data_IF_028134615168
#
_entry.id   IF_028134615168
#
_cell.length_a   1.000
_cell.length_b   1.000
_cell.length_c   1.000
_cell.angle_alpha   90.00
_cell.angle_beta   90.00
_cell.angle_gamma   90.00
#
_symmetry.space_group_name_H-M   'P 1'
#
loop_
_entity.id
_entity.type
_entity.pdbx_description
1 polymer ?
#
# COMPACT_ATOMS: atom_id res chain seq x y z
N UNK A 1 -4.87 -12.49 -19.01
CA UNK A 1 -5.93 -12.53 -18.48
C UNK A 1 -5.62 -12.47 -16.77
N UNK A 2 -5.25 -13.84 -16.30
CA UNK A 2 -5.28 -14.16 -14.88
C UNK A 2 -4.17 -13.35 -14.40
N UNK A 3 -3.18 -12.68 -15.30
CA UNK A 3 -1.78 -11.59 -13.99
C UNK A 3 -2.28 -10.78 -13.63
N UNK A 4 -3.02 -9.96 -14.94
CA UNK A 4 -3.76 -8.70 -14.99
C UNK A 4 -4.89 -8.63 -13.36
N UNK A 5 -5.67 -9.78 -12.96
CA UNK A 5 -6.44 -9.69 -11.56
C UNK A 5 -5.52 -10.36 -10.66
N UNK A 6 -4.44 -11.19 -10.84
CA UNK A 6 -3.83 -11.57 -9.68
C UNK A 6 -3.06 -10.05 -9.29
N UNK A 7 -2.77 -8.87 -9.59
CA UNK A 7 -1.38 -7.65 -9.82
C UNK A 7 -2.83 -6.99 -9.34
N UNK A 8 -3.84 -6.83 -9.93
CA UNK A 8 -4.88 -5.48 -9.17
C UNK A 8 -5.43 -6.34 -7.97
N UNK A 9 -5.67 -7.58 -7.53
CA UNK A 9 -5.75 -7.92 -6.17
C UNK A 9 -4.99 -7.87 -5.14
N UNK A 10 -3.75 -8.02 -5.74
CA UNK A 10 -1.98 -7.58 -4.61
C UNK A 10 -2.09 -6.42 -4.04
N UNK A 11 -2.50 -5.65 -5.31
CA UNK A 11 -2.77 -3.91 -5.01
C UNK A 11 -3.57 -3.45 -4.14
N UNK A 12 -4.93 -4.07 -3.94
CA UNK A 12 -6.05 -3.87 -4.10
C UNK A 12 -5.56 -4.29 -2.44
N UNK A 13 -5.17 -5.10 -1.74
CA UNK A 13 -4.87 -5.91 -0.39
C UNK A 13 -3.73 -5.24 0.05
N UNK A 14 -2.23 -5.10 -0.65
CA UNK A 14 -1.74 -4.08 -0.61
C UNK A 14 -1.70 -2.74 0.08
N UNK A 15 -2.62 -2.16 -0.60
CA UNK A 15 -3.17 -0.48 -0.43
C UNK A 15 -4.31 -0.77 0.80
N UNK A 16 -4.83 -2.08 1.25
CA UNK A 16 -5.55 -2.12 2.31
C UNK A 16 -4.92 -2.25 3.59
N UNK A 17 -3.66 -3.28 3.67
CA UNK A 17 -2.97 -3.68 5.12
C UNK A 17 -2.37 -2.39 5.15
N UNK A 18 -1.36 -2.05 4.15
CA UNK A 18 -0.46 -1.47 4.67
C UNK A 18 -0.39 0.00 5.58
N UNK A 19 -1.34 0.70 5.77
CA UNK A 19 -1.44 1.69 6.51
C UNK A 19 -0.75 0.94 7.74
N UNK A 20 -1.59 -0.22 8.22
CA UNK A 20 -0.59 -0.79 9.63
C UNK A 20 0.60 -0.76 9.81
N UNK A 21 1.30 -1.01 8.90
CA UNK A 21 2.73 -0.83 8.85
C UNK A 21 3.03 0.36 9.02
N UNK A 22 2.65 2.07 9.17
CA UNK A 22 3.07 2.73 9.40
C UNK A 22 2.96 2.96 10.81
N UNK A 23 2.37 2.01 11.56
CA UNK A 23 2.12 2.69 12.62
C UNK A 23 3.61 2.53 13.82
N UNK A 24 4.01 1.14 13.62
CA UNK A 24 5.33 0.84 14.08
C UNK A 24 6.34 2.31 13.75
N UNK A 25 6.60 2.50 12.29
CA UNK A 25 7.11 3.63 11.92
C UNK A 25 6.80 4.52 12.71
N UNK A 26 5.73 4.90 12.60
CA UNK A 26 5.34 6.57 13.56
C UNK A 26 6.06 6.44 14.87
N UNK A 27 5.32 5.18 15.89
CA UNK A 27 5.39 4.81 17.25
C UNK A 27 7.54 4.61 17.51
N UNK A 28 8.12 4.60 16.26
CA UNK A 28 9.58 4.40 16.57
C UNK A 28 10.35 5.68 16.45
N UNK A 29 9.52 6.85 16.10
CA UNK A 29 9.77 8.17 15.70
C UNK A 29 10.34 9.10 14.33
N UNK A 30 10.06 9.76 13.93
CA UNK A 30 10.89 10.22 12.88
C UNK A 30 12.27 11.08 12.94
N UNK A 31 13.54 10.71 13.29
CA UNK A 31 14.34 11.41 13.72
C UNK A 31 15.53 11.44 13.11
N UNK A 32 15.83 11.37 11.44
CA UNK A 32 16.67 11.48 11.14
C UNK A 32 15.80 10.91 9.61
N UNK A 33 16.75 11.71 8.03
CA UNK A 33 16.21 11.27 7.38
C UNK A 33 15.86 10.10 6.65
N UNK A 34 16.62 9.11 7.23
CA UNK A 34 16.55 7.98 6.77
C UNK A 34 15.54 7.15 6.98
N UNK A 35 14.75 7.34 8.33
CA UNK A 35 13.44 7.07 8.74
C UNK A 35 12.38 7.94 7.90
N UNK A 36 12.34 9.06 7.67
CA UNK A 36 11.70 10.35 6.90
C UNK A 36 11.32 9.63 5.64
N UNK A 37 12.88 9.43 4.82
CA UNK A 37 12.50 8.95 3.44
C UNK A 37 12.00 7.31 3.44
N UNK A 38 12.10 6.74 4.23
CA UNK A 38 11.34 4.98 4.73
C UNK A 38 10.04 5.29 4.74
N UNK A 39 9.37 6.81 5.48
CA UNK A 39 7.79 6.39 5.71
C UNK A 39 7.37 7.44 4.61
N UNK A 40 8.13 8.34 3.62
CA UNK A 40 7.74 8.36 2.37
C UNK A 40 7.93 7.52 1.21
N UNK A 41 8.90 6.91 1.27
CA UNK A 41 8.76 5.57 0.50
C UNK A 41 7.27 4.89 0.35
N UNK A 42 7.06 4.55 1.81
CA UNK A 42 6.04 3.68 2.55
C UNK A 42 4.76 4.33 2.03
N UNK A 43 4.85 5.85 1.87
CA UNK A 43 3.35 6.63 1.33
C UNK A 43 3.56 5.97 -0.20
N UNK A 44 4.79 6.59 -1.10
CA UNK A 44 4.64 6.31 -2.56
C UNK A 44 4.30 4.81 -2.78
N UNK A 45 4.88 4.15 -2.49
CA UNK A 45 4.19 2.46 -2.08
C UNK A 45 2.58 2.08 -2.18
N UNK A 46 2.44 3.15 -0.96
CA UNK A 46 0.83 2.80 -0.84
C UNK A 46 0.07 3.08 -1.68
N UNK A 47 0.44 4.57 -2.49
CA UNK A 47 -0.11 5.11 -3.33
C UNK A 47 0.03 4.35 -5.08
N UNK A 48 0.65 3.88 -5.15
CA UNK A 48 1.01 2.84 -5.88
C UNK A 48 0.06 1.43 -6.02
N UNK A 49 -0.33 0.80 -4.69
CA UNK A 49 -0.79 0.10 -4.70
C UNK A 49 -2.26 0.10 -4.77
N UNK A 50 -2.95 1.71 -4.38
CA UNK A 50 -4.21 1.64 -4.62
C UNK A 50 -4.24 2.45 -5.92
N UNK A 51 -3.29 2.24 -6.68
CA UNK A 51 -3.52 2.89 -8.55
C UNK A 51 -3.85 1.67 -9.06
N UNK A 52 -3.06 0.80 -8.57
CA UNK A 52 -3.12 -0.88 -9.00
C UNK A 52 -3.93 -1.29 -8.38
N UNK A 53 -4.46 -1.63 -7.48
CA UNK A 53 -5.66 -2.35 -6.92
C UNK A 53 -7.00 -1.72 -7.58
N UNK A 54 -6.96 -0.44 -8.20
CA UNK A 54 -8.03 0.21 -8.46
C UNK A 54 -9.27 -0.64 -9.00
N UNK A 55 -8.70 -1.39 -10.17
CA UNK A 55 -9.65 -2.15 -11.07
C UNK A 55 -10.10 -3.48 -10.75
N UNK A 56 -9.54 -3.75 -8.82
CA UNK A 56 -10.13 -5.12 -8.78
C UNK A 56 -11.67 -5.38 -8.23
N UNK A 57 -11.97 -6.40 -9.32
CA UNK A 57 -13.61 -6.27 -8.99
C UNK A 57 -14.03 -7.08 -8.06
N UNK A 58 -13.41 -7.52 -7.05
CA UNK A 58 -13.39 -8.56 -5.85
C UNK A 58 -14.44 -7.95 -5.18
N UNK A 59 -13.90 -6.18 -4.66
CA UNK A 59 -14.21 -5.67 -3.72
C UNK A 59 -15.93 -5.13 -4.44
N UNK A 60 -16.29 -5.26 -5.20
CA UNK A 60 -17.82 -4.78 -5.76
C UNK A 60 -19.00 -5.86 -5.40
N UNK A 61 -19.34 -5.90 -4.42
CA UNK A 61 -20.22 -6.54 -4.11
C UNK A 61 -21.10 -6.51 -5.42
N UNK A 62 -21.62 -7.40 -5.84
CA UNK A 62 -22.95 -7.05 -6.35
C UNK A 62 -23.95 -7.44 -6.09
#
# INVERSE_FOLDING_TARGET
MRLHHSVTAAGFWIGTLLPVVYLPVILAGIDSISRLSLFVGLLALHALALVVGHDYSGSRAR
#
